data_IF_404311054238
#
_entry.id   IF_404311054238
#
_cell.length_a   1.000
_cell.length_b   1.000
_cell.length_c   1.000
_cell.angle_alpha   90.00
_cell.angle_beta   90.00
_cell.angle_gamma   90.00
#
_symmetry.space_group_name_H-M   'P 1'
#
loop_
_entity.id
_entity.type
_entity.pdbx_description
1 polymer ?
#
# COMPACT_ATOMS: atom_id res chain seq x y z
N UNK A 1 8.70 -26.37 44.08
CA UNK A 1 8.05 -24.92 43.50
C UNK A 1 9.36 -24.09 43.58
N UNK A 2 10.42 -24.76 42.38
CA UNK A 2 11.44 -24.37 42.42
C UNK A 2 12.28 -23.71 40.80
N UNK A 3 11.40 -24.39 40.29
CA UNK A 3 11.72 -24.39 38.63
C UNK A 3 10.76 -23.70 37.62
N UNK A 4 10.46 -21.88 38.43
CA UNK A 4 9.85 -21.06 37.37
C UNK A 4 10.77 -19.82 37.34
N UNK A 5 11.86 -19.60 37.91
CA UNK A 5 12.70 -18.29 38.08
C UNK A 5 13.90 -18.32 37.31
N UNK A 6 13.87 -19.91 36.51
CA UNK A 6 15.11 -19.39 36.10
C UNK A 6 15.39 -19.10 34.68
N UNK A 7 14.24 -18.77 34.36
CA UNK A 7 14.34 -18.38 32.71
C UNK A 7 13.99 -16.86 32.61
N UNK A 8 13.73 -16.10 33.07
CA UNK A 8 13.57 -14.75 33.03
C UNK A 8 15.04 -13.91 32.64
N UNK A 9 16.43 -14.42 33.30
CA UNK A 9 17.31 -14.13 33.27
C UNK A 9 17.99 -14.23 31.25
N UNK A 10 16.77 -14.65 29.89
CA UNK A 10 17.98 -14.25 28.89
C UNK A 10 17.10 -13.18 28.08
N UNK A 11 18.01 -12.06 28.87
CA UNK A 11 17.55 -10.67 28.01
C UNK A 11 18.54 -10.61 27.15
N UNK A 12 17.99 -10.63 25.61
CA UNK A 12 19.02 -10.84 24.28
C UNK A 12 20.13 -10.44 24.66
N UNK A 13 20.74 -11.06 24.28
CA UNK A 13 22.23 -10.89 23.87
C UNK A 13 22.48 -9.80 22.71
N UNK A 14 22.84 -8.63 23.14
CA UNK A 14 23.16 -7.26 22.48
C UNK A 14 24.19 -8.05 20.68
N UNK A 15 24.01 -8.74 19.84
CA UNK A 15 24.63 -8.92 18.75
C UNK A 15 25.34 -7.58 18.32
N UNK A 16 26.62 -7.75 18.50
CA UNK A 16 27.60 -7.26 17.91
C UNK A 16 28.12 -6.29 16.49
N UNK A 17 27.48 -7.46 15.63
CA UNK A 17 27.38 -7.24 14.30
C UNK A 17 26.48 -6.57 13.49
N UNK A 18 24.97 -5.93 14.65
CA UNK A 18 24.36 -5.13 14.21
C UNK A 18 24.46 -4.30 14.32
N UNK A 19 24.48 -2.98 12.92
CA UNK A 19 24.98 -2.02 12.80
C UNK A 19 22.99 -1.47 13.87
N UNK A 20 23.56 -0.34 15.11
CA UNK A 20 22.21 0.23 15.05
C UNK A 20 21.59 1.02 14.45
N UNK A 21 20.66 0.95 14.18
CA UNK A 21 19.52 1.65 12.91
C UNK A 21 19.40 2.59 13.66
N UNK A 22 19.79 4.13 12.71
CA UNK A 22 19.46 5.13 13.72
C UNK A 22 17.81 5.20 13.66
N UNK A 23 17.32 5.87 14.85
CA UNK A 23 16.04 5.57 14.88
C UNK A 23 15.49 6.85 14.20
N UNK A 24 14.86 6.49 13.32
CA UNK A 24 14.40 7.52 12.79
C UNK A 24 14.64 9.24 12.35
N UNK A 25 13.84 10.08 11.75
CA UNK A 25 14.02 11.66 12.13
C UNK A 25 14.02 11.59 13.71
N UNK A 26 14.93 12.79 14.17
CA UNK A 26 14.96 13.00 15.75
C UNK A 26 13.42 13.35 15.87
N UNK A 27 13.32 12.65 17.39
CA UNK A 27 12.34 13.21 17.95
C UNK A 27 10.44 12.50 17.35
N UNK A 28 9.65 13.11 17.75
CA UNK A 28 8.35 12.99 17.55
C UNK A 28 8.18 14.16 15.78
N UNK A 29 9.05 14.08 15.28
CA UNK A 29 8.93 14.82 13.85
C UNK A 29 8.18 14.33 12.68
N UNK A 30 8.35 12.75 12.69
CA UNK A 30 7.23 12.24 11.74
C UNK A 30 6.30 12.02 11.90
N UNK A 31 5.81 11.72 13.49
CA UNK A 31 4.49 11.44 14.11
C UNK A 31 3.59 13.06 13.50
N UNK A 32 4.61 14.31 14.32
CA UNK A 32 3.73 15.76 14.27
C UNK A 32 3.48 15.66 12.59
N UNK A 33 4.53 15.33 11.72
CA UNK A 33 4.26 15.75 10.62
C UNK A 33 3.09 15.39 9.90
N UNK A 34 3.00 13.36 9.83
CA UNK A 34 2.40 12.68 9.86
C UNK A 34 0.67 13.31 9.95
N UNK A 35 0.48 13.26 11.31
CA UNK A 35 -0.71 13.81 12.08
C UNK A 35 -1.11 15.35 11.73
N UNK A 36 -0.56 16.54 11.10
CA UNK A 36 -0.57 17.56 10.14
C UNK A 36 -0.80 17.57 8.78
N UNK A 37 -0.09 16.65 8.57
CA UNK A 37 -0.64 16.03 6.72
C UNK A 37 -2.44 15.39 6.98
N UNK A 38 -2.53 14.72 7.54
CA UNK A 38 -3.67 13.57 7.58
C UNK A 38 -4.99 13.85 8.41
N UNK A 39 -4.46 14.76 9.53
CA UNK A 39 -5.06 15.34 10.20
C UNK A 39 -5.91 14.14 11.78
N UNK A 40 -5.24 13.32 11.30
CA UNK A 40 -5.50 11.47 11.95
C UNK A 40 -4.36 11.36 13.41
N UNK A 41 -5.47 11.46 14.40
CA UNK A 41 -5.40 11.09 15.73
C UNK A 41 -4.12 9.72 16.11
N UNK A 42 -3.32 10.19 15.61
CA UNK A 42 -1.99 9.04 15.40
C UNK A 42 -1.58 8.17 16.80
N UNK A 43 -1.20 9.04 17.63
CA UNK A 43 -0.68 9.10 19.35
C UNK A 43 -1.83 8.08 19.92
N UNK A 44 -3.10 8.19 19.89
CA UNK A 44 -4.44 7.83 20.57
C UNK A 44 -4.34 6.02 20.28
N UNK A 45 -3.29 5.87 19.30
CA UNK A 45 -3.01 4.42 18.58
C UNK A 45 -2.43 3.45 20.25
N UNK A 46 -2.49 2.89 20.60
CA UNK A 46 -2.46 1.91 22.20
C UNK A 46 -2.38 0.30 21.59
N UNK A 47 -2.44 0.12 20.20
CA UNK A 47 -1.68 -1.21 19.82
C UNK A 47 -2.84 -2.33 20.08
N UNK A 48 -3.46 -2.18 20.26
CA UNK A 48 -4.58 -3.68 20.00
C UNK A 48 -4.86 -4.27 18.91
N UNK A 49 -4.24 -4.31 18.22
CA UNK A 49 -4.24 -5.36 16.92
C UNK A 49 -5.47 -5.43 15.65
N UNK A 50 -6.40 -4.80 16.89
CA UNK A 50 -7.52 -4.76 15.83
C UNK A 50 -7.52 -4.61 14.22
N UNK A 51 -6.97 -3.43 14.13
CA UNK A 51 -6.70 -3.22 12.60
C UNK A 51 -6.31 -4.41 11.79
N UNK A 52 -5.78 -5.45 12.13
CA UNK A 52 -4.92 -6.47 11.45
C UNK A 52 -5.31 -7.64 12.03
N UNK A 53 -6.52 -7.91 12.86
CA UNK A 53 -6.88 -8.89 12.54
C UNK A 53 -8.55 -8.84 11.96
N UNK A 54 -8.89 -7.27 11.68
CA UNK A 54 -9.70 -7.20 10.52
C UNK A 54 -9.19 -7.26 8.89
N UNK A 55 -8.17 -7.12 9.00
CA UNK A 55 -7.20 -7.08 7.67
C UNK A 55 -7.22 -8.45 6.52
N UNK A 56 -7.90 -8.26 5.40
CA UNK A 56 -7.57 -9.65 4.57
C UNK A 56 -6.62 -10.23 4.30
N UNK A 57 -5.74 -9.84 4.15
CA UNK A 57 -4.68 -9.08 3.37
C UNK A 57 -3.19 -8.88 4.70
N UNK A 58 -3.66 -9.13 5.90
CA UNK A 58 -2.27 -8.94 6.77
C UNK A 58 -1.33 -10.32 6.50
N UNK A 59 -1.72 -11.30 6.65
CA UNK A 59 -0.86 -12.99 6.25
C UNK A 59 -0.05 -12.15 5.01
N UNK A 60 -0.49 -11.46 4.35
CA UNK A 60 1.00 -10.90 2.85
C UNK A 60 1.50 -9.65 2.91
N UNK A 61 1.54 -8.72 4.09
CA UNK A 61 1.85 -8.06 4.93
C UNK A 61 3.18 -8.01 5.77
N UNK A 62 4.21 -7.40 5.00
CA UNK A 62 5.42 -7.46 5.96
C UNK A 62 5.50 -6.84 6.94
N UNK A 63 4.84 -5.61 7.39
CA UNK A 63 4.57 -4.53 8.61
C UNK A 63 2.78 -4.71 8.74
N UNK A 64 2.47 -4.63 9.55
CA UNK A 64 0.81 -5.50 10.23
C UNK A 64 0.21 -3.95 10.24
N UNK A 65 -1.08 -3.79 10.20
CA UNK A 65 -1.26 -2.20 9.97
C UNK A 65 -1.52 -1.90 11.59
N UNK A 66 -1.27 -2.73 12.53
CA UNK A 66 -1.31 -1.71 13.61
C UNK A 66 0.28 -1.73 14.06
N UNK A 67 1.54 -2.01 13.23
CA UNK A 67 2.63 -1.96 13.28
C UNK A 67 3.29 -0.79 12.31
N UNK A 68 2.71 -0.65 11.70
CA UNK A 68 2.53 0.33 10.42
C UNK A 68 2.36 1.59 11.25
N UNK A 69 1.37 1.67 12.11
CA UNK A 69 0.68 3.03 13.00
C UNK A 69 2.26 3.06 14.05
N UNK A 70 2.47 2.12 14.52
CA UNK A 70 3.90 2.24 15.70
C UNK A 70 4.79 2.84 14.96
N UNK A 71 5.40 2.02 13.48
CA UNK A 71 6.43 2.73 13.08
C UNK A 71 6.34 4.17 13.11
N UNK A 72 5.27 4.77 12.82
CA UNK A 72 4.78 6.16 12.61
C UNK A 72 4.83 7.25 13.69
N UNK A 73 4.67 6.20 14.88
CA UNK A 73 5.01 6.82 16.32
C UNK A 73 6.23 6.82 16.51
N UNK A 74 7.38 6.09 16.08
CA UNK A 74 8.62 5.74 16.28
C UNK A 74 9.58 6.76 15.55
N UNK A 75 9.11 7.16 14.20
CA UNK A 75 9.49 8.00 13.44
C UNK A 75 10.54 7.19 12.06
N UNK A 76 9.84 6.02 11.53
CA UNK A 76 10.55 4.62 11.23
C UNK A 76 10.02 4.51 9.97
N UNK A 77 10.47 5.65 9.03
CA UNK A 77 9.87 6.20 8.07
C UNK A 77 10.47 5.46 6.92
N UNK A 78 11.79 5.36 7.30
CA UNK A 78 12.32 4.59 5.41
C UNK A 78 12.04 2.63 5.55
N UNK A 79 11.71 2.21 6.50
CA UNK A 79 11.71 1.20 6.75
C UNK A 79 10.56 0.58 6.08
N UNK A 80 9.38 1.97 6.80
CA UNK A 80 7.78 1.78 6.00
C UNK A 80 7.87 1.99 4.68
N UNK A 81 8.12 3.06 4.04
CA UNK A 81 8.37 2.90 2.46
C UNK A 81 9.11 2.73 2.31
N UNK A 82 9.54 1.64 2.35
CA UNK A 82 10.48 0.50 1.41
C UNK A 82 9.73 -0.91 1.94
N UNK A 83 8.26 -0.91 2.55
CA UNK A 83 7.47 -2.17 2.92
C UNK A 83 6.49 -3.16 1.67
N UNK A 84 6.39 -4.19 1.74
CA UNK A 84 5.32 -4.55 0.44
C UNK A 84 3.74 -4.08 1.40
N UNK A 85 3.70 -3.46 2.95
CA UNK A 85 2.57 -3.21 2.94
C UNK A 85 2.02 -2.10 2.60
N UNK A 86 2.79 -1.03 2.11
CA UNK A 86 1.84 0.28 1.38
C UNK A 86 1.47 -0.03 -0.01
N UNK A 87 1.88 -1.35 -0.74
CA UNK A 87 1.53 -1.40 -1.78
C UNK A 87 0.40 -3.29 -1.61
N UNK A 88 0.35 -3.95 -0.99
CA UNK A 88 -0.47 -4.85 -0.61
C UNK A 88 -1.70 -4.21 -0.34
N UNK A 89 -1.58 -3.57 0.19
CA UNK A 89 -3.01 -2.45 0.81
C UNK A 89 -4.19 -2.60 0.41
N UNK A 90 -5.26 -2.82 0.25
CA UNK A 90 -6.49 -3.08 -0.76
C UNK A 90 -6.89 -1.82 -0.61
N UNK A 91 -6.52 -0.94 -0.10
CA UNK A 91 -8.02 0.31 0.65
C UNK A 91 -9.10 0.03 0.81
N UNK A 92 -9.67 -1.01 2.07
CA UNK A 92 -10.86 -1.51 1.83
C UNK A 92 -11.51 -1.40 2.86
N UNK A 93 -10.81 -0.20 3.92
CA UNK A 93 -11.18 1.05 5.30
C UNK A 93 -11.77 0.01 6.43
N UNK A 94 -11.28 -1.39 6.86
CA UNK A 94 -12.03 -2.53 7.38
C UNK A 94 -11.14 -2.05 8.58
N UNK A 95 -9.90 -1.63 8.62
CA UNK A 95 -9.19 -0.89 9.42
C UNK A 95 -8.98 -0.34 10.53
N UNK A 96 -9.74 1.03 9.58
CA UNK A 96 -10.40 2.18 10.20
C UNK A 96 -11.60 2.11 11.11
N UNK A 97 -12.58 1.11 10.00
CA UNK A 97 -13.96 0.89 10.87
C UNK A 97 -13.88 0.38 12.01
N UNK A 98 -13.22 -0.61 12.20
CA UNK A 98 -12.66 -1.32 13.87
C UNK A 98 -11.95 -0.82 14.43
N UNK A 99 -11.60 0.04 14.79
CA UNK A 99 -10.69 0.75 15.40
C UNK A 99 -11.36 1.57 16.49
N UNK A 100 -11.68 1.21 17.88
CA UNK A 100 -11.90 1.81 18.98
C UNK A 100 -11.53 3.25 19.31
N UNK A 101 -10.59 3.50 19.12
CA UNK A 101 -9.53 4.85 18.81
C UNK A 101 -9.70 5.78 17.76
N UNK A 102 -10.52 5.54 16.99
CA UNK A 102 -10.82 6.31 15.64
C UNK A 102 -9.64 6.84 14.97
N UNK A 103 -8.56 6.55 15.08
CA UNK A 103 -7.30 6.00 13.98
C UNK A 103 -7.63 5.58 12.69
N UNK A 104 -7.63 6.62 11.87
CA UNK A 104 -7.71 6.32 10.55
C UNK A 104 -6.64 5.43 9.77
N UNK A 105 -6.35 4.39 10.09
CA UNK A 105 -5.46 3.59 9.73
C UNK A 105 -5.26 3.58 8.08
N UNK A 106 -6.14 3.41 7.56
CA UNK A 106 -6.27 3.69 6.15
C UNK A 106 -5.49 4.79 5.63
N UNK A 107 -6.31 6.18 5.93
CA UNK A 107 -6.07 7.36 5.80
C UNK A 107 -3.95 7.19 5.81
N UNK A 108 -3.51 6.80 6.83
CA UNK A 108 -2.45 6.75 6.98
C UNK A 108 -1.44 5.62 5.85
N UNK A 109 -1.60 4.69 5.77
CA UNK A 109 -1.51 3.51 4.61
C UNK A 109 -1.49 4.49 3.22
N UNK A 110 -2.57 5.39 3.14
CA UNK A 110 -2.83 5.78 1.64
C UNK A 110 -1.47 7.28 1.53
N UNK A 111 -1.70 8.21 3.20
CA UNK A 111 -0.41 8.55 2.80
C UNK A 111 1.00 8.46 2.48
N UNK A 112 1.31 6.64 3.31
CA UNK A 112 2.58 6.15 3.08
C UNK A 112 2.82 6.00 1.55
N UNK A 113 1.86 5.56 1.18
CA UNK A 113 1.83 5.34 -0.43
C UNK A 113 2.39 6.62 -1.50
N UNK A 114 2.00 7.49 -1.06
CA UNK A 114 1.79 8.95 -1.37
C UNK A 114 2.99 9.41 -1.49
N UNK A 115 3.77 9.30 -0.26
CA UNK A 115 5.04 9.97 0.18
C UNK A 115 6.40 9.04 -0.59
N UNK A 116 5.62 7.51 -0.79
CA UNK A 116 6.56 6.49 -1.68
C UNK A 116 7.24 6.85 -2.81
N UNK A 117 5.66 7.20 -3.51
CA UNK A 117 6.16 7.42 -5.34
C UNK A 117 6.47 9.14 -5.18
N UNK A 118 6.53 9.57 -3.91
CA UNK A 118 7.38 10.80 -4.29
C UNK A 118 8.80 10.74 -3.58
N UNK A 119 9.22 9.70 -3.21
CA UNK A 119 10.66 9.26 -2.81
C UNK A 119 11.25 8.72 -3.70
N UNK A 120 12.69 9.01 -3.23
CA UNK A 120 13.82 7.99 -3.88
C UNK A 120 13.66 6.49 -3.67
N UNK A 121 12.29 5.95 -2.99
CA UNK A 121 12.72 4.83 -2.52
C UNK A 121 12.04 3.83 -3.52
N UNK A 122 12.79 3.06 -3.90
CA UNK A 122 12.32 1.72 -5.36
C UNK A 122 10.85 0.89 -4.44
N UNK A 123 9.71 0.93 -4.33
CA UNK A 123 9.27 -0.08 -4.11
C UNK A 123 9.16 -1.63 -4.28
N UNK A 124 9.45 -2.29 -2.98
CA UNK A 124 9.40 -3.61 -2.63
C UNK A 124 8.85 -4.48 -3.94
N UNK A 125 7.53 -4.05 -4.09
CA UNK A 125 6.16 -4.58 -5.09
C UNK A 125 5.82 -4.01 -6.03
N UNK A 126 7.35 -3.79 -7.30
CA UNK A 126 7.44 -2.95 -8.41
C UNK A 126 5.93 -3.34 -9.22
N UNK A 127 5.56 -4.64 -9.39
CA UNK A 127 4.44 -4.99 -10.38
C UNK A 127 3.21 -4.43 -9.56
N UNK A 128 2.72 -4.73 -8.32
CA UNK A 128 1.91 -3.53 -7.24
C UNK A 128 1.75 -2.13 -8.00
N UNK A 129 2.88 -1.57 -7.69
CA UNK A 129 3.25 0.00 -7.91
C UNK A 129 2.90 0.04 -9.64
N UNK A 130 3.22 -0.19 -10.64
CA UNK A 130 3.02 0.02 -11.55
C UNK A 130 1.51 -0.31 -12.05
N UNK A 131 1.15 -1.40 -11.24
CA UNK A 131 -0.28 -1.25 -11.51
C UNK A 131 -1.21 -0.61 -11.04
N UNK A 132 -0.48 -0.26 -9.66
CA UNK A 132 -1.62 1.07 -9.51
C UNK A 132 -0.99 2.92 -9.78
N UNK A 133 -0.03 3.12 -10.43
CA UNK A 133 -0.15 3.87 -11.34
C UNK A 133 -0.87 3.83 -12.68
N UNK A 134 -0.50 2.63 -13.31
CA UNK A 134 -1.63 2.40 -14.81
C UNK A 134 -3.30 2.24 -14.27
N UNK A 135 -3.53 2.06 -13.03
CA UNK A 135 -5.20 2.14 -12.54
C UNK A 135 -5.72 3.95 -12.14
N UNK A 136 -4.91 4.43 -12.15
CA UNK A 136 -4.43 5.76 -11.57
C UNK A 136 -4.91 6.72 -13.17
N UNK A 137 -4.05 6.15 -13.56
CA UNK A 137 -3.80 7.21 -15.41
C UNK A 137 -5.15 6.50 -15.78
N UNK A 138 -5.49 5.77 -16.20
CA UNK A 138 -7.11 4.74 -17.05
C UNK A 138 -7.97 5.61 -16.17
N UNK A 139 -8.28 5.66 -14.81
CA UNK A 139 -9.09 6.17 -13.86
C UNK A 139 -9.43 7.91 -14.42
N UNK A 140 -8.18 8.85 -14.46
CA UNK A 140 -7.99 9.96 -14.71
C UNK A 140 -8.29 10.54 -16.82
N UNK A 141 -7.89 9.47 -17.36
CA UNK A 141 -8.03 9.34 -18.63
C UNK A 141 -9.88 9.62 -18.88
N UNK A 142 -10.17 8.31 -18.26
CA UNK A 142 -12.30 7.62 -18.96
C UNK A 142 -12.64 8.28 -17.76
N UNK A 143 -12.13 8.44 -16.66
CA UNK A 143 -13.39 8.38 -15.15
C UNK A 143 -14.10 7.29 -15.16
N UNK A 144 -13.70 6.44 -15.32
CA UNK A 144 -13.96 4.66 -15.61
C UNK A 144 -13.20 3.93 -15.66
N UNK A 145 -13.21 2.96 -15.20
CA UNK A 145 -12.20 1.92 -15.62
C UNK A 145 -12.52 0.29 -16.04
N UNK A 146 -12.03 -0.42 -17.17
CA UNK A 146 -12.61 -1.20 -17.63
C UNK A 146 -11.58 -2.39 -17.57
N UNK A 147 -11.41 -3.73 -17.29
CA UNK A 147 -10.91 -5.06 -17.46
C UNK A 147 -9.73 -4.64 -18.57
N UNK A 148 -10.31 -4.75 -19.85
CA UNK A 148 -9.46 -4.82 -20.90
C UNK A 148 -8.55 -4.10 -21.01
N UNK A 149 -9.14 -2.81 -20.79
CA UNK A 149 -8.12 -1.56 -21.36
C UNK A 149 -7.31 -1.44 -20.21
N UNK A 150 -7.76 -1.86 -18.85
CA UNK A 150 -6.34 -1.19 -17.68
C UNK A 150 -5.15 -2.57 -17.54
N UNK A 151 -6.22 -3.95 -18.33
CA UNK A 151 -4.47 -5.02 -18.43
C UNK A 151 -4.05 -4.32 -19.66
N UNK A 152 -4.57 -4.11 -21.13
CA UNK A 152 -3.71 -3.95 -22.20
C UNK A 152 -2.73 -2.39 -21.50
N UNK A 153 -3.55 -1.74 -20.82
CA UNK A 153 -2.33 -0.48 -20.45
C UNK A 153 -1.58 -0.84 -19.39
N UNK A 154 -1.69 -1.86 -18.68
CA UNK A 154 -0.48 -2.34 -17.67
C UNK A 154 0.34 -3.31 -18.42
N UNK A 155 0.13 -3.97 -19.51
CA UNK A 155 1.15 -5.04 -19.84
C UNK A 155 1.76 -4.44 -20.93
N UNK A 156 1.15 -3.06 -21.26
CA UNK A 156 2.04 -2.32 -22.55
C UNK A 156 3.19 -1.88 -22.03
N UNK A 157 3.35 -1.61 -20.85
CA UNK A 157 4.62 -0.79 -20.32
C UNK A 157 5.76 -1.38 -20.14
N UNK A 158 6.67 -0.69 -20.84
CA UNK A 158 7.91 -1.30 -21.24
C UNK A 158 8.61 -2.68 -19.98
N UNK A 159 8.55 -2.83 -18.86
CA UNK A 159 9.15 -3.51 -17.72
C UNK A 159 8.30 -4.62 -17.74
N UNK A 160 6.88 -4.37 -17.61
CA UNK A 160 5.95 -5.59 -17.21
C UNK A 160 5.62 -6.38 -18.74
N UNK A 161 5.93 -5.81 -19.71
CA UNK A 161 5.65 -6.55 -20.97
C UNK A 161 7.26 -7.54 -21.18
N UNK A 162 8.70 -6.71 -21.06
CA UNK A 162 9.90 -7.46 -20.98
C UNK A 162 9.94 -8.35 -19.91
N UNK A 163 9.28 -8.56 -18.94
CA UNK A 163 9.04 -9.81 -18.00
C UNK A 163 7.87 -10.61 -17.87
N UNK A 164 7.08 -9.81 -18.83
CA UNK A 164 6.25 -11.38 -19.60
C UNK A 164 6.57 -12.29 -20.37
N UNK A 165 7.25 -11.73 -21.33
CA UNK A 165 7.70 -12.18 -22.33
C UNK A 165 8.89 -13.06 -22.07
N UNK A 166 9.82 -12.49 -21.58
CA UNK A 166 11.04 -13.14 -20.75
C UNK A 166 10.41 -14.68 -20.02
N UNK A 167 9.47 -14.58 -19.00
CA UNK A 167 8.85 -15.62 -18.59
C UNK A 167 7.57 -16.32 -18.88
N UNK A 168 7.21 -16.29 -20.45
CA UNK A 168 6.47 -17.01 -21.37
C UNK A 168 5.07 -17.02 -20.65
N UNK A 169 4.47 -16.32 -19.79
CA UNK A 169 3.22 -15.82 -19.55
C UNK A 169 2.44 -15.04 -20.04
N UNK A 170 2.88 -14.57 -21.23
CA UNK A 170 1.88 -13.45 -22.16
C UNK A 170 1.00 -14.76 -23.12
N UNK A 171 1.63 -15.46 -23.37
CA UNK A 171 1.11 -16.82 -24.01
C UNK A 171 -0.37 -17.18 -23.01
N UNK A 172 -0.22 -17.70 -21.76
CA UNK A 172 -1.41 -17.78 -20.98
C UNK A 172 -2.46 -16.79 -20.76
N UNK A 173 -1.74 -15.26 -20.20
CA UNK A 173 -2.77 -14.55 -20.12
C UNK A 173 -3.37 -14.32 -21.27
N UNK A 174 -3.32 -13.84 -22.85
CA UNK A 174 -3.70 -14.04 -23.86
C UNK A 174 -5.05 -15.28 -24.30
N UNK A 175 -4.14 -16.51 -23.53
CA UNK A 175 -5.41 -17.70 -23.66
C UNK A 175 -6.41 -17.34 -22.61
N UNK A 176 -6.18 -16.72 -21.12
CA UNK A 176 -7.50 -16.54 -20.67
C UNK A 176 -8.32 -15.10 -21.30
N UNK A 177 -7.28 -14.62 -21.47
CA UNK A 177 -8.32 -13.45 -22.26
C UNK A 177 -9.38 -13.78 -23.15
N UNK A 178 -8.89 -14.55 -24.56
CA UNK A 178 -9.55 -15.15 -25.61
C UNK A 178 -10.62 -16.12 -25.06
N UNK A 179 -10.60 -16.60 -23.81
CA UNK A 179 -11.52 -17.21 -23.14
C UNK A 179 -12.58 -16.70 -21.98
N UNK A 180 -12.41 -15.41 -21.79
CA UNK A 180 -12.86 -14.49 -21.31
C UNK A 180 -13.86 -13.96 -22.05
N UNK A 181 -13.25 -13.33 -23.47
CA UNK A 181 -14.00 -13.41 -24.59
C UNK A 181 -15.12 -13.71 -25.48
N UNK A 182 -14.53 -15.07 -25.36
CA UNK A 182 -15.81 -15.89 -25.81
C UNK A 182 -16.67 -16.60 -25.31
N UNK A 183 -16.50 -15.98 -24.02
CA UNK A 183 -17.96 -16.11 -22.56
C UNK A 183 -18.46 -15.12 -22.75
N UNK A 184 -18.50 -13.69 -23.12
CA UNK A 184 -18.60 -12.65 -23.16
C UNK A 184 -18.65 -11.65 -21.73
N UNK A 185 -17.73 -12.45 -21.22
CA UNK A 185 -16.86 -11.92 -19.91
C UNK A 185 -16.09 -10.90 -19.83
N UNK A 186 -15.58 -10.45 -20.97
CA UNK A 186 -14.41 -9.13 -20.93
C UNK A 186 -15.31 -8.38 -21.76
N UNK A 187 -15.47 -7.37 -21.44
CA UNK A 187 -15.98 -6.33 -22.74
C UNK A 187 -14.81 -5.56 -22.82
N UNK A 188 -14.49 -5.37 -24.15
CA UNK A 188 -13.47 -4.53 -24.72
C UNK A 188 -13.86 -3.02 -25.20
N UNK A 189 -14.88 -2.83 -24.78
CA UNK A 189 -15.25 -1.07 -25.28
C UNK A 189 -16.45 -0.70 -23.72
N UNK A 190 -15.52 0.31 -23.37
CA UNK A 190 -16.51 1.25 -22.55
C UNK A 190 -16.98 2.34 -22.63
N UNK A 191 -17.80 3.43 -22.31
CA UNK A 191 -18.19 4.78 -23.04
C UNK A 191 -17.68 5.47 -21.54
N UNK A 192 -16.87 6.69 -21.74
CA UNK A 192 -16.37 7.26 -21.24
C UNK A 192 -17.63 7.46 -19.82
N UNK A 193 -17.12 8.42 -18.26
CA UNK A 193 -17.87 8.30 -17.91
C UNK A 193 -18.19 9.81 -17.39
N UNK A 194 -20.02 9.91 -17.47
CA UNK A 194 -20.29 11.50 -17.59
C UNK A 194 -19.74 12.33 -16.50
N UNK A 195 -19.05 11.89 -15.52
CA UNK A 195 -18.46 12.34 -14.20
C UNK A 195 -16.80 12.47 -14.52
N UNK A 196 -16.59 12.95 -15.45
CA UNK A 196 -15.19 12.50 -15.87
C UNK A 196 -14.67 14.10 -15.76
N UNK A 197 -15.42 15.45 -15.50
CA UNK A 197 -15.32 16.28 -15.51
C UNK A 197 -14.82 16.54 -13.53
N UNK A 198 -15.72 16.32 -12.90
CA UNK A 198 -15.99 16.05 -11.51
C UNK A 198 -14.68 15.33 -11.25
N UNK A 199 -14.16 13.81 -11.64
CA UNK A 199 -12.66 13.37 -11.41
C UNK A 199 -11.62 14.18 -11.94
N UNK A 200 -11.70 15.01 -12.84
CA UNK A 200 -10.54 15.66 -13.02
C UNK A 200 -10.30 17.03 -12.19
N UNK A 201 -11.05 17.17 -11.74
CA UNK A 201 -11.43 18.71 -10.67
C UNK A 201 -10.94 18.21 -9.42
N UNK A 202 -11.85 16.73 -8.74
CA UNK A 202 -11.26 16.32 -7.48
C UNK A 202 -9.35 15.94 -7.84
N UNK A 203 -9.21 15.23 -8.45
CA UNK A 203 -7.44 15.30 -8.82
C UNK A 203 -6.82 16.28 -8.95
N UNK A 204 -7.74 17.22 -9.55
CA UNK A 204 -6.64 18.52 -9.61
C UNK A 204 -6.78 19.53 -7.93
N UNK A 205 -7.89 19.11 -7.51
CA UNK A 205 -8.04 19.77 -5.85
C UNK A 205 -6.85 19.34 -4.69
N UNK A 206 -6.87 18.25 -5.48
CA UNK A 206 -5.78 16.91 -4.09
C UNK A 206 -4.50 17.18 -4.75
N UNK A 207 -4.10 18.56 -5.16
CA UNK A 207 -2.31 18.68 -5.40
C UNK A 207 -1.26 17.32 -6.03
N UNK A 208 -2.19 16.54 -6.54
CA UNK A 208 -1.14 15.73 -6.98
C UNK A 208 -1.03 14.55 -5.98
N UNK A 209 -1.43 14.22 -4.55
CA UNK A 209 -1.18 13.62 -3.63
C UNK A 209 -1.78 12.41 -3.76
N UNK A 210 -2.18 12.07 -4.86
CA UNK A 210 -2.65 10.40 -5.00
C UNK A 210 -2.10 9.73 -6.22
N UNK A 211 -0.96 9.69 -5.65
CA UNK A 211 0.32 8.63 -6.58
C UNK A 211 0.89 8.07 -5.76
#
# INVERSE_FOLDING_TARGET
>A
MQNIISDLDQAHEHDPGKKRKLIGDRGDFFLNRMQGETGVNISACYQCERCTNACPVSHFMDIKPHQAIRYVQLGWREDLLKSSTIWICLSCEMCTTYCPNEVDVAEIIHHLRNMAVHSSITPKEKNLAVFHQTFLEVLRKYGRINEFRLMNAYYLKPDILHERIKNKTLKEDLLLGMTLLRKGRLKLFTPKSRAIKEIKKAYSQTRGEIV
#
